data_IF_998978798601
#
_entry.id   IF_998978798601
#
_cell.length_a   1.000
_cell.length_b   1.000
_cell.length_c   1.000
_cell.angle_alpha   90.00
_cell.angle_beta   90.00
_cell.angle_gamma   90.00
#
_symmetry.space_group_name_H-M   'P 1'
#
loop_
_entity.id
_entity.type
_entity.pdbx_description
1 polymer ?
#
# COMPACT_ATOMS: atom_id res chain seq x y z
N UNK A 1 61.49 9.38 -2.38
CA UNK A 1 60.94 7.50 -1.39
C UNK A 1 59.73 7.74 -1.66
N UNK A 2 58.27 7.55 -2.92
CA UNK A 2 56.91 7.64 -2.73
C UNK A 2 56.29 5.75 -3.08
N UNK A 3 55.41 5.55 -1.80
CA UNK A 3 55.82 4.07 -1.86
C UNK A 3 54.90 3.64 -2.53
N UNK A 4 54.63 3.02 -3.60
CA UNK A 4 53.42 2.44 -4.35
C UNK A 4 52.99 1.21 -3.70
N UNK A 5 51.97 1.19 -2.71
CA UNK A 5 51.36 0.41 -2.50
C UNK A 5 50.16 0.14 -3.33
N UNK A 6 49.83 -0.78 -4.30
CA UNK A 6 48.49 -1.19 -4.69
C UNK A 6 47.75 -1.77 -3.80
N UNK A 7 46.99 -1.55 -3.14
CA UNK A 7 45.58 -1.89 -2.25
C UNK A 7 44.76 -2.81 -3.12
N UNK A 8 45.04 -3.77 -2.96
CA UNK A 8 43.73 -5.05 -3.61
C UNK A 8 42.98 -5.16 -2.63
N UNK A 9 41.86 -4.80 -3.94
CA UNK A 9 40.44 -4.77 -3.06
C UNK A 9 39.88 -5.86 -3.21
N UNK A 10 39.26 -6.37 -2.04
CA UNK A 10 38.66 -7.79 -2.06
C UNK A 10 36.98 -7.65 -2.01
N UNK A 11 37.00 -7.90 -3.60
CA UNK A 11 35.28 -7.80 -4.01
C UNK A 11 34.34 -9.20 -3.85
N UNK A 12 35.61 -10.15 -3.00
CA UNK A 12 35.11 -11.36 -3.04
C UNK A 12 33.82 -11.36 -2.24
N UNK A 13 33.34 -10.64 -1.24
CA UNK A 13 32.50 -10.60 0.21
C UNK A 13 31.66 -10.00 -0.13
N UNK A 14 30.96 -9.32 -1.48
CA UNK A 14 29.93 -8.36 -1.49
C UNK A 14 29.18 -9.36 -2.85
N UNK A 15 29.78 -10.33 -3.64
CA UNK A 15 29.32 -10.90 -4.72
C UNK A 15 28.10 -11.75 -4.10
N UNK A 16 28.37 -12.67 -2.84
CA UNK A 16 27.45 -13.61 -2.21
C UNK A 16 26.18 -12.51 -2.09
N UNK A 17 26.13 -11.98 -1.00
CA UNK A 17 25.12 -11.24 -0.61
C UNK A 17 24.08 -10.81 -1.45
N UNK A 18 24.80 -10.13 -2.86
CA UNK A 18 23.79 -9.11 -3.44
C UNK A 18 23.35 -10.59 -4.65
N UNK A 19 23.72 -11.76 -4.57
CA UNK A 19 23.28 -12.60 -5.38
C UNK A 19 22.15 -13.39 -4.52
N UNK A 20 22.46 -13.93 -3.37
CA UNK A 20 21.34 -14.01 -2.31
C UNK A 20 19.98 -13.54 -2.25
N UNK A 21 20.21 -12.08 -2.13
CA UNK A 21 19.06 -10.78 -2.07
C UNK A 21 18.72 -11.57 -3.64
N UNK A 22 19.11 -11.01 -3.96
CA UNK A 22 18.57 -11.18 -5.69
C UNK A 22 17.29 -12.76 -6.11
N UNK A 23 17.60 -14.02 -4.98
CA UNK A 23 16.92 -14.86 -5.19
C UNK A 23 15.74 -14.78 -4.07
N UNK A 24 16.18 -13.95 -2.97
CA UNK A 24 14.89 -13.94 -1.90
C UNK A 24 14.02 -13.25 -2.61
N UNK A 25 14.17 -11.95 -3.24
CA UNK A 25 13.45 -10.82 -4.13
C UNK A 25 12.79 -11.57 -5.24
N UNK A 26 13.60 -12.64 -5.86
CA UNK A 26 12.47 -12.93 -7.61
C UNK A 26 11.76 -13.87 -6.46
N UNK A 27 11.97 -14.66 -5.51
CA UNK A 27 11.01 -15.69 -5.21
C UNK A 27 9.46 -14.58 -4.32
N UNK A 28 9.91 -13.41 -3.85
CA UNK A 28 8.86 -12.71 -3.50
C UNK A 28 8.07 -12.45 -4.30
N UNK A 29 8.37 -11.59 -5.39
CA UNK A 29 7.77 -11.46 -6.68
C UNK A 29 6.92 -12.41 -7.08
N UNK A 30 7.60 -13.89 -7.29
CA UNK A 30 7.07 -14.85 -7.79
C UNK A 30 5.48 -15.09 -6.69
N UNK A 31 5.50 -15.06 -5.32
CA UNK A 31 4.94 -15.20 -4.44
C UNK A 31 3.36 -14.89 -5.16
N UNK A 32 3.71 -13.17 -4.60
CA UNK A 32 2.88 -12.20 -5.34
C UNK A 32 2.03 -12.36 -6.27
N UNK A 33 2.39 -12.53 -7.39
CA UNK A 33 2.35 -12.70 -8.54
C UNK A 33 1.28 -14.01 -8.32
N UNK A 34 1.65 -15.23 -7.87
CA UNK A 34 1.19 -16.05 -7.84
C UNK A 34 -0.21 -15.90 -7.03
N UNK A 35 -0.27 -15.65 -6.18
CA UNK A 35 -1.24 -15.31 -4.97
C UNK A 35 -2.43 -14.16 -5.84
N UNK A 36 -2.36 -13.42 -6.71
CA UNK A 36 -3.04 -12.62 -7.69
C UNK A 36 -3.73 -13.46 -8.62
N UNK A 37 -3.41 -14.78 -9.23
CA UNK A 37 -3.47 -15.64 -10.32
C UNK A 37 -4.02 -17.09 -9.27
N UNK A 38 -4.34 -16.90 -8.10
CA UNK A 38 -5.46 -17.82 -7.41
C UNK A 38 -6.76 -17.35 -7.58
N UNK A 39 -7.14 -18.80 -8.11
CA UNK A 39 -8.57 -18.35 -8.39
C UNK A 39 -9.62 -18.94 -7.36
N UNK A 40 -9.10 -18.89 -5.82
CA UNK A 40 -10.01 -19.72 -4.71
C UNK A 40 -9.78 -20.50 -4.41
N UNK A 41 -10.89 -20.99 -3.43
CA UNK A 41 -10.47 -22.56 -2.95
C UNK A 41 -10.14 -23.52 -3.39
N UNK A 42 -10.99 -23.60 -4.67
CA UNK A 42 -11.03 -25.23 -5.39
C UNK A 42 -9.42 -25.32 -6.61
N UNK A 43 -8.72 -24.32 -6.40
CA UNK A 43 -7.33 -23.83 -7.28
C UNK A 43 -6.31 -24.13 -6.58
N UNK A 44 -5.28 -24.30 -7.06
CA UNK A 44 -4.11 -25.16 -6.37
C UNK A 44 -2.68 -24.37 -6.67
N UNK A 45 -2.12 -23.85 -5.41
CA UNK A 45 -0.93 -22.74 -5.21
C UNK A 45 -0.20 -23.32 -6.59
N UNK A 46 0.64 -24.78 -6.68
CA UNK A 46 0.73 -25.24 -8.23
C UNK A 46 0.34 -24.76 -9.56
N UNK A 47 -1.21 -24.75 -9.54
CA UNK A 47 -1.82 -24.63 -10.79
C UNK A 47 -1.43 -23.12 -11.13
N UNK A 48 -1.60 -21.97 -9.61
CA UNK A 48 -1.43 -20.47 -9.97
C UNK A 48 -0.24 -20.27 -9.83
N UNK A 49 1.04 -20.78 -10.23
CA UNK A 49 2.20 -20.66 -10.36
C UNK A 49 2.75 -21.19 -11.58
N UNK A 50 2.02 -22.32 -11.99
CA UNK A 50 2.25 -22.49 -13.51
C UNK A 50 1.85 -21.64 -14.36
N UNK A 51 0.77 -21.50 -13.85
CA UNK A 51 -0.30 -20.50 -14.49
C UNK A 51 0.66 -18.79 -14.60
N UNK A 52 0.88 -18.70 -13.87
CA UNK A 52 1.98 -17.09 -13.58
C UNK A 52 3.45 -17.67 -14.58
N UNK A 53 3.47 -18.34 -13.91
CA UNK A 53 4.80 -18.79 -14.99
C UNK A 53 4.84 -18.94 -16.44
N UNK A 54 3.61 -19.32 -16.96
CA UNK A 54 3.53 -19.11 -18.52
C UNK A 54 2.95 -17.84 -19.30
N UNK A 55 2.56 -17.14 -18.01
CA UNK A 55 1.86 -15.86 -18.10
C UNK A 55 3.11 -14.81 -18.42
N UNK A 56 4.04 -14.98 -17.62
CA UNK A 56 5.46 -14.02 -18.09
C UNK A 56 6.30 -14.22 -18.70
N UNK A 57 6.25 -15.94 -19.49
CA UNK A 57 7.67 -16.37 -19.98
C UNK A 57 8.53 -17.09 -19.73
N UNK A 58 8.20 -17.78 -18.20
CA UNK A 58 8.87 -17.97 -17.47
C UNK A 58 9.12 -19.79 -17.62
N UNK A 59 10.14 -20.58 -17.67
CA UNK A 59 10.15 -21.51 -17.82
C UNK A 59 9.10 -22.50 -16.21
N UNK A 60 8.02 -23.56 -16.22
CA UNK A 60 7.41 -23.57 -14.89
C UNK A 60 8.54 -24.45 -13.81
N UNK A 61 9.31 -25.35 -14.65
CA UNK A 61 10.26 -25.98 -13.90
C UNK A 61 11.19 -24.85 -12.87
N UNK A 62 11.74 -23.77 -14.03
CA UNK A 62 12.14 -23.06 -13.21
C UNK A 62 11.73 -22.36 -11.76
N UNK A 63 9.87 -22.08 -12.19
CA UNK A 63 9.74 -21.57 -11.24
C UNK A 63 9.29 -22.22 -10.33
N UNK A 64 9.13 -23.76 -10.54
CA UNK A 64 9.00 -24.67 -9.33
C UNK A 64 10.49 -24.86 -8.37
N UNK A 65 11.54 -24.45 -9.14
CA UNK A 65 12.36 -24.52 -8.48
C UNK A 65 12.73 -23.31 -7.50
N UNK A 66 12.36 -22.57 -7.93
CA UNK A 66 12.24 -21.13 -7.12
C UNK A 66 11.38 -20.94 -6.26
N UNK A 67 10.22 -21.51 -6.00
CA UNK A 67 9.30 -21.89 -5.43
C UNK A 67 9.93 -22.85 -3.85
N UNK A 68 9.79 -24.05 -4.14
CA UNK A 68 10.71 -24.92 -3.33
C UNK A 68 11.94 -25.09 -2.44
N UNK A 69 12.93 -24.45 -3.26
CA UNK A 69 14.30 -24.65 -3.08
C UNK A 69 15.31 -23.50 -3.59
N UNK A 70 14.69 -22.27 -3.15
CA UNK A 70 15.23 -20.52 -3.54
C UNK A 70 16.00 -20.44 -2.26
N UNK A 71 16.14 -21.35 -0.94
CA UNK A 71 16.99 -21.06 -0.30
C UNK A 71 18.43 -21.74 0.01
N UNK A 72 18.17 -23.16 -1.49
CA UNK A 72 19.52 -23.63 -1.92
C UNK A 72 19.88 -22.69 -3.21
N UNK A 73 19.41 -21.87 -3.67
CA UNK A 73 20.01 -20.76 -5.24
C UNK A 73 20.86 -20.11 -4.56
N UNK A 74 21.98 -20.54 -5.21
CA UNK A 74 23.05 -19.18 -4.92
C UNK A 74 22.93 -18.20 -5.80
N UNK A 75 22.10 -18.19 -7.37
CA UNK A 75 21.67 -17.22 -7.99
C UNK A 75 20.45 -17.34 -8.93
N UNK A 76 19.93 -16.13 -9.26
CA UNK A 76 18.87 -16.53 -10.22
C UNK A 76 19.10 -15.38 -11.77
N UNK A 77 19.05 -16.50 -13.17
CA UNK A 77 19.09 -16.21 -13.78
C UNK A 77 18.75 -14.94 -14.43
N UNK A 78 18.80 -13.89 -14.41
CA UNK A 78 18.91 -12.67 -15.07
C UNK A 78 17.41 -12.25 -16.21
N UNK A 79 17.42 -13.27 -17.25
CA UNK A 79 16.72 -13.20 -17.61
C UNK A 79 15.03 -13.32 -17.04
N UNK A 80 15.50 -14.37 -16.20
CA UNK A 80 14.11 -15.14 -14.99
C UNK A 80 13.89 -13.67 -13.87
N UNK A 81 14.56 -12.91 -13.93
CA UNK A 81 14.81 -12.12 -12.75
C UNK A 81 13.83 -11.01 -13.44
N UNK A 82 14.63 -10.37 -14.32
CA UNK A 82 14.11 -9.43 -15.04
C UNK A 82 12.35 -9.38 -15.54
N UNK A 83 11.87 -10.73 -15.97
CA UNK A 83 10.60 -11.41 -15.87
C UNK A 83 9.85 -11.04 -15.17
N UNK A 84 10.41 -11.18 -13.97
CA UNK A 84 9.75 -11.03 -12.78
C UNK A 84 9.57 -9.74 -12.23
N UNK A 85 10.54 -9.34 -12.49
CA UNK A 85 10.57 -7.24 -12.23
C UNK A 85 9.48 -7.00 -13.03
N UNK A 86 9.84 -7.34 -14.27
CA UNK A 86 8.97 -6.46 -15.34
C UNK A 86 7.30 -6.80 -15.10
N UNK A 87 6.66 -8.28 -14.71
CA UNK A 87 5.49 -8.77 -14.36
C UNK A 87 4.86 -8.02 -13.25
N UNK A 88 6.19 -7.82 -11.97
CA UNK A 88 5.37 -7.31 -10.65
C UNK A 88 5.37 -5.68 -11.36
N UNK A 89 6.23 -5.12 -11.38
CA UNK A 89 5.67 -3.44 -11.56
C UNK A 89 4.05 -3.27 -12.40
N UNK A 90 4.33 -4.03 -13.52
CA UNK A 90 2.97 -4.31 -14.57
C UNK A 90 1.69 -4.31 -13.22
N UNK A 91 2.06 -4.78 -11.93
CA UNK A 91 0.77 -5.41 -11.69
C UNK A 91 0.62 -4.26 -10.15
N UNK A 92 1.64 -3.53 -9.83
CA UNK A 92 1.43 -2.33 -9.08
C UNK A 92 1.10 -1.11 -10.20
N UNK A 93 1.32 -1.29 -10.94
CA UNK A 93 1.06 0.26 -11.96
C UNK A 93 -0.49 0.25 -12.14
N UNK A 94 -0.86 -1.29 -12.02
CA UNK A 94 -2.22 -1.32 -12.33
C UNK A 94 -3.12 -1.21 -10.88
N UNK A 95 -2.43 -1.88 -9.80
CA UNK A 95 -3.29 -1.30 -8.35
C UNK A 95 -3.04 0.52 -8.34
N UNK A 96 -2.21 0.76 -8.53
CA UNK A 96 -1.72 2.24 -7.87
C UNK A 96 -3.18 3.18 -9.24
N UNK A 97 -3.13 2.66 -10.36
CA UNK A 97 -4.34 3.43 -11.02
C UNK A 97 -5.87 3.02 -10.87
N UNK A 98 -6.00 1.84 -9.99
CA UNK A 98 -7.13 1.29 -9.08
C UNK A 98 -7.48 2.46 -7.97
N UNK A 99 -6.00 2.76 -7.36
CA UNK A 99 -6.28 3.52 -6.30
C UNK A 99 -6.46 4.99 -6.17
N UNK A 100 -5.51 5.49 -7.67
CA UNK A 100 -6.16 6.94 -7.85
C UNK A 100 -8.03 7.00 -8.41
N UNK A 101 -8.45 5.80 -9.26
CA UNK A 101 -9.44 5.90 -8.92
C UNK A 101 -10.82 5.98 -7.90
N UNK A 102 -10.11 5.49 -7.12
CA UNK A 102 -11.20 5.25 -5.78
C UNK A 102 -10.54 6.51 -4.72
N UNK A 103 -9.42 7.29 -4.84
CA UNK A 103 -9.26 8.93 -4.30
C UNK A 103 -9.66 9.80 -5.42
N UNK A 104 -10.24 9.64 -6.32
CA UNK A 104 -11.13 10.90 -7.21
C UNK A 104 -12.24 10.84 -7.04
N UNK A 105 -12.59 9.98 -7.11
CA UNK A 105 -14.18 9.32 -6.53
C UNK A 105 -14.67 9.92 -5.46
N UNK A 106 -13.26 9.28 -4.11
CA UNK A 106 -13.85 10.29 -2.59
C UNK A 106 -13.73 11.44 -2.20
N UNK A 107 -12.66 12.13 -3.04
CA UNK A 107 -12.76 13.76 -3.35
C UNK A 107 -14.04 14.51 -3.87
N UNK A 108 -14.33 13.15 -4.95
CA UNK A 108 -15.56 13.76 -5.67
C UNK A 108 -16.79 13.97 -4.70
N UNK A 109 -17.51 12.75 -3.55
CA UNK A 109 -18.35 12.14 -2.69
C UNK A 109 -18.40 13.33 -2.01
N UNK A 110 -16.47 13.78 -1.17
CA UNK A 110 -16.80 14.52 -0.25
C UNK A 110 -16.95 15.85 -0.68
N UNK A 111 -16.63 16.56 -1.88
CA UNK A 111 -16.82 17.91 -2.30
C UNK A 111 -18.30 17.77 -2.48
N UNK A 112 -19.09 16.98 -3.15
CA UNK A 112 -20.65 17.36 -3.10
C UNK A 112 -21.64 16.96 -1.56
N UNK A 113 -20.73 16.30 -0.64
CA UNK A 113 -21.71 16.29 0.55
C UNK A 113 -21.24 18.08 1.25
N UNK A 114 -19.78 18.66 0.79
CA UNK A 114 -19.70 19.80 1.20
C UNK A 114 -20.23 20.86 0.51
N UNK A 115 -20.48 20.84 -0.83
CA UNK A 115 -21.30 21.66 -1.50
C UNK A 115 -23.22 21.35 -1.12
N UNK A 116 -23.54 20.64 -0.84
CA UNK A 116 -24.70 20.39 -0.06
C UNK A 116 -24.79 20.80 1.11
N UNK A 117 -24.43 21.02 2.06
CA UNK A 117 -24.05 21.79 3.41
C UNK A 117 -23.95 23.32 2.91
N UNK A 118 -23.12 23.70 2.14
CA UNK A 118 -23.20 24.97 1.57
C UNK A 118 -24.27 25.72 1.29
N UNK A 119 -24.80 24.92 0.49
CA UNK A 119 -26.56 25.21 -0.23
C UNK A 119 -27.64 25.79 1.11
N UNK A 120 -27.14 24.39 1.74
CA UNK A 120 -28.16 24.57 3.19
C UNK A 120 -27.87 25.62 4.10
N UNK A 121 -26.58 26.45 4.39
CA UNK A 121 -26.24 27.50 4.82
C UNK A 121 -25.88 28.87 4.05
N UNK A 122 -27.28 28.78 3.18
CA UNK A 122 -27.03 30.26 2.67
C UNK A 122 -27.33 31.10 2.98
N UNK A 123 -27.06 32.52 2.29
CA UNK A 123 -27.20 33.79 3.46
C UNK A 123 -28.18 34.14 3.77
N UNK A 124 -29.11 33.32 4.12
CA UNK A 124 -30.81 33.71 5.04
C UNK A 124 -30.44 33.87 6.22
N UNK A 125 -29.62 32.95 6.79
CA UNK A 125 -29.53 32.78 8.00
C UNK A 125 -28.61 33.62 9.05
N UNK A 126 -28.64 34.50 8.24
CA UNK A 126 -27.55 36.04 9.21
C UNK A 126 -28.98 37.17 9.63
N UNK A 127 -30.47 36.86 8.61
CA UNK A 127 -30.98 38.20 9.10
C UNK A 127 -32.48 38.09 9.92
N UNK A 128 -32.22 36.72 11.00
CA UNK A 128 -33.35 36.74 12.10
C UNK A 128 -32.76 36.90 13.26
N UNK A 129 -32.27 37.73 13.68
CA UNK A 129 -31.62 37.93 15.23
C UNK A 129 -31.22 39.16 15.52
N UNK A 130 -32.57 40.54 15.09
CA UNK A 130 -32.80 41.37 15.39
C UNK A 130 -34.01 41.49 16.47
N UNK A 131 -33.91 40.92 17.94
CA UNK A 131 -34.94 41.38 18.49
C UNK A 131 -36.00 40.30 19.28
N UNK A 132 -34.99 39.19 20.08
CA UNK A 132 -35.43 38.44 21.04
C UNK A 132 -34.39 38.25 22.34
N UNK A 133 -34.59 39.49 23.00
CA UNK A 133 -33.91 39.27 24.27
C UNK A 133 -34.63 37.96 24.75
N UNK A 134 -34.22 36.83 25.16
CA UNK A 134 -34.10 35.73 25.64
C UNK A 134 -33.37 36.12 27.45
N UNK A 135 -34.11 36.31 28.21
CA UNK A 135 -33.29 36.15 29.71
C UNK A 135 -32.91 34.84 30.14
N UNK A 136 -31.90 35.36 30.55
CA UNK A 136 -31.01 33.81 31.22
C UNK A 136 -31.86 33.20 32.29
N UNK A 137 -31.55 32.02 32.40
CA UNK A 137 -32.24 30.66 32.66
C UNK A 137 -32.09 30.89 34.26
N UNK A 138 -32.96 31.52 35.66
CA UNK A 138 -32.51 31.86 36.45
C UNK A 138 -32.31 30.30 37.30
N UNK A 139 -31.18 30.24 37.60
CA UNK A 139 -30.73 28.60 38.23
C UNK A 139 -31.76 28.15 39.47
N UNK A 140 -31.99 27.74 40.44
CA UNK A 140 -32.56 27.29 41.18
C UNK A 140 -31.97 26.89 42.31
N UNK A 141 -30.95 27.38 42.83
CA UNK A 141 -29.98 27.26 43.39
C UNK A 141 -29.55 28.46 44.67
N UNK A 142 -30.59 29.32 44.60
CA UNK A 142 -30.02 30.36 45.40
C UNK A 142 -31.72 30.74 46.04
N UNK A 143 -31.62 29.77 47.17
CA UNK A 143 -32.87 29.74 48.62
C UNK A 143 -32.43 29.03 49.47
N UNK A 144 -31.26 29.31 50.02
CA UNK A 144 -31.19 28.90 51.42
C UNK A 144 -30.04 29.69 52.21
N UNK A 145 -31.32 30.34 53.18
CA UNK A 145 -29.61 31.22 54.39
C UNK A 145 -29.40 32.51 54.43
N UNK A 146 -30.91 33.21 54.51
CA UNK A 146 -31.48 34.57 55.16
C UNK A 146 -32.27 34.67 55.37
N UNK A 147 -32.79 34.49 56.63
CA UNK A 147 -33.83 34.87 57.89
C UNK A 147 -33.92 33.78 59.41
N UNK A 148 -33.03 34.37 59.89
CA UNK A 148 -33.49 34.77 61.35
C UNK A 148 -32.35 35.42 62.13
N UNK A 149 -33.37 36.44 62.77
CA UNK A 149 -32.69 37.15 64.10
C UNK A 149 -31.80 36.91 65.07
#
# INVERSE_FOLDING_TARGET
MSDTRRVAHDTKRDEGDMSEMAVIEARERLVFLTIREHRGPADTWTAARDRTARKIGLDPSYARRLWQRWQDMKDVSGGAYRSLLLAYQAQCDRLDEIGDRYDRKTKDLLNEAHGEKRRESGPESHLLLAGQLVPPPTSPLCRAGQERA
#
